data_IF_263407708817
#
_entry.id   IF_263407708817
#
_cell.length_a   1.000
_cell.length_b   1.000
_cell.length_c   1.000
_cell.angle_alpha   90.00
_cell.angle_beta   90.00
_cell.angle_gamma   90.00
#
_symmetry.space_group_name_H-M   'P 1'
#
loop_
_entity.id
_entity.type
_entity.pdbx_description
1 polymer ?
#
# COMPACT_ATOMS: atom_id res chain seq x y z
N UNK A 1 -5.08 18.43 -6.83
CA UNK A 1 -6.26 17.71 -6.52
C UNK A 1 -6.84 17.19 -5.63
N UNK A 2 -6.12 15.95 -5.37
CA UNK A 2 -6.10 15.04 -4.53
C UNK A 2 -5.71 15.31 -2.60
N UNK A 3 -4.91 16.37 -2.64
CA UNK A 3 -4.37 17.42 -1.28
C UNK A 3 -5.78 17.68 -0.94
N UNK A 4 -5.99 18.88 -1.58
CA UNK A 4 -7.80 19.58 -1.53
C UNK A 4 -8.63 18.53 -0.84
N UNK A 5 -8.95 17.12 -1.28
CA UNK A 5 -10.16 16.85 -0.88
C UNK A 5 -9.37 16.31 0.20
N UNK A 6 -8.11 15.44 0.88
CA UNK A 6 -7.82 15.09 1.63
C UNK A 6 -8.24 15.87 3.06
N UNK A 7 -7.55 17.04 2.60
CA UNK A 7 -8.08 18.52 4.08
C UNK A 7 -9.65 18.52 3.81
N UNK A 8 -10.18 18.55 2.90
CA UNK A 8 -11.91 18.46 2.71
C UNK A 8 -12.20 17.71 3.83
N UNK A 9 -11.83 15.92 3.70
CA UNK A 9 -12.33 15.42 4.28
C UNK A 9 -12.26 15.63 5.91
N UNK A 10 -11.14 15.47 6.23
CA UNK A 10 -10.25 15.27 7.58
C UNK A 10 -9.14 16.37 8.31
N UNK A 11 -9.56 17.43 7.63
CA UNK A 11 -9.20 18.82 8.15
C UNK A 11 -7.80 18.69 8.10
N UNK A 12 -7.58 19.47 9.47
CA UNK A 12 -6.14 19.79 10.38
C UNK A 12 -5.61 18.42 10.93
N UNK A 13 -5.79 17.37 10.74
CA UNK A 13 -5.32 16.19 11.64
C UNK A 13 -4.16 15.13 11.61
N UNK A 14 -3.77 14.57 11.97
CA UNK A 14 -2.56 13.69 11.72
C UNK A 14 -3.06 12.72 10.83
N UNK A 15 -4.39 12.30 10.80
CA UNK A 15 -4.93 11.37 9.67
C UNK A 15 -4.42 12.06 8.15
N UNK A 16 -5.03 13.38 8.25
CA UNK A 16 -4.47 13.99 6.92
C UNK A 16 -2.89 13.92 6.55
N UNK A 17 -2.42 13.71 7.18
CA UNK A 17 -0.60 14.06 7.47
C UNK A 17 -0.43 12.55 6.57
N UNK A 18 -0.75 11.64 7.13
CA UNK A 18 -0.49 10.13 6.97
C UNK A 18 -0.93 9.62 5.43
N UNK A 19 -2.13 10.44 5.19
CA UNK A 19 -2.94 10.36 3.60
C UNK A 19 -1.92 10.96 2.86
N UNK A 20 -1.97 12.17 2.82
CA UNK A 20 -0.52 13.14 2.00
C UNK A 20 0.40 12.08 2.03
N UNK A 21 1.21 11.49 2.83
CA UNK A 21 2.46 11.10 2.67
C UNK A 21 2.25 9.68 1.85
N UNK A 22 1.20 8.92 1.84
CA UNK A 22 0.70 8.04 1.31
C UNK A 22 0.58 8.58 -0.24
N UNK A 23 -0.31 9.30 -0.12
CA UNK A 23 -0.62 9.71 -1.63
C UNK A 23 0.45 10.24 -2.55
N UNK A 24 0.99 11.03 -2.03
CA UNK A 24 2.54 11.23 -2.59
C UNK A 24 3.10 10.19 -2.92
N UNK A 25 3.44 8.98 -2.32
CA UNK A 25 4.48 7.28 -2.84
C UNK A 25 3.77 7.52 -3.60
N UNK A 26 1.91 7.28 -3.46
CA UNK A 26 1.36 6.32 -4.67
C UNK A 26 1.63 6.67 -6.03
N UNK A 27 1.50 8.83 -5.99
CA UNK A 27 1.67 9.30 -7.01
C UNK A 27 3.17 8.95 -7.55
N UNK A 28 4.32 8.93 -6.71
CA UNK A 28 5.47 8.95 -7.58
C UNK A 28 5.48 7.53 -8.14
N UNK A 29 5.34 6.66 -7.79
CA UNK A 29 5.07 5.15 -7.86
C UNK A 29 4.53 4.74 -8.71
N UNK A 30 3.25 5.40 -8.99
CA UNK A 30 2.40 5.62 -10.30
C UNK A 30 3.26 6.02 -11.67
N UNK A 31 3.44 7.62 -10.97
CA UNK A 31 4.33 7.95 -12.62
C UNK A 31 5.74 6.89 -12.86
N UNK A 32 6.07 5.91 -12.13
CA UNK A 32 7.18 5.58 -12.35
C UNK A 32 6.87 4.17 -12.81
N UNK A 33 5.86 3.90 -12.88
CA UNK A 33 5.41 2.60 -13.07
C UNK A 33 4.73 2.89 -14.51
N UNK A 34 4.39 3.41 -14.50
CA UNK A 34 3.68 4.34 -16.24
C UNK A 34 5.00 3.95 -16.93
N UNK A 35 6.23 4.99 -16.82
CA UNK A 35 7.04 4.82 -17.47
C UNK A 35 8.17 3.74 -17.54
N UNK A 36 8.37 3.03 -16.39
CA UNK A 36 9.55 1.95 -16.42
C UNK A 36 8.65 0.83 -16.26
N UNK A 37 7.11 0.32 -15.85
CA UNK A 37 6.87 -1.09 -15.39
C UNK A 37 7.46 -1.44 -14.73
N UNK A 38 7.87 -0.38 -13.16
CA UNK A 38 8.87 -1.01 -11.91
C UNK A 38 8.04 0.23 -11.19
N UNK A 39 8.13 -0.88 -9.61
CA UNK A 39 7.47 -0.45 -8.54
C UNK A 39 8.73 -0.38 -7.46
N UNK A 40 9.02 0.90 -7.42
CA UNK A 40 10.94 1.08 -6.66
C UNK A 40 10.71 0.79 -5.19
N UNK A 41 11.74 -0.35 -4.91
CA UNK A 41 12.07 -1.09 -3.89
C UNK A 41 12.50 0.37 -2.90
N UNK A 42 12.96 1.46 -3.37
CA UNK A 42 13.28 2.86 -2.50
C UNK A 42 12.24 3.55 -2.43
N UNK A 43 10.84 3.40 -2.70
CA UNK A 43 9.82 3.52 -1.97
C UNK A 43 9.01 2.48 -1.48
N UNK A 44 8.41 1.84 -1.83
CA UNK A 44 7.65 0.42 -1.44
C UNK A 44 8.19 -0.45 -0.17
N UNK A 45 9.24 -0.33 0.23
CA UNK A 45 10.27 -1.18 1.07
C UNK A 45 10.10 -0.24 2.77
N UNK A 46 11.00 1.08 2.45
CA UNK A 46 10.81 2.00 3.40
C UNK A 46 9.44 2.40 3.69
N UNK A 47 8.19 2.62 2.60
CA UNK A 47 7.05 2.72 3.07
C UNK A 47 5.91 1.58 4.16
N UNK A 48 6.70 0.36 3.84
CA UNK A 48 6.15 -0.48 4.73
C UNK A 48 7.04 -0.06 6.24
N UNK A 49 7.88 -0.04 6.82
CA UNK A 49 8.35 0.51 7.44
C UNK A 49 7.39 2.05 8.47
N UNK A 50 7.18 3.09 7.64
CA UNK A 50 6.84 4.65 7.64
C UNK A 50 5.01 3.88 8.05
N UNK A 51 4.48 3.78 6.95
CA UNK A 51 3.20 2.68 7.75
C UNK A 51 3.12 1.96 8.39
N UNK A 52 4.15 1.03 9.04
CA UNK A 52 4.06 0.34 10.34
C UNK A 52 4.53 1.49 11.69
N UNK A 53 5.24 2.41 11.62
CA UNK A 53 5.49 3.54 12.96
C UNK A 53 4.84 4.35 12.71
N UNK A 54 3.58 4.91 11.89
CA UNK A 54 2.78 5.59 11.97
C UNK A 54 1.70 5.02 13.06
N UNK A 55 1.63 3.60 12.62
CA UNK A 55 0.36 2.75 13.31
C UNK A 55 0.10 3.57 14.98
N UNK A 56 1.77 3.57 15.64
CA UNK A 56 1.54 3.70 16.91
C UNK A 56 1.01 5.26 17.54
N UNK A 57 0.44 6.09 16.01
CA UNK A 57 0.47 7.26 16.20
C UNK A 57 -0.65 7.63 16.00
N UNK A 58 -1.13 6.49 15.33
CA UNK A 58 -3.02 6.79 14.99
C UNK A 58 -4.02 6.45 16.02
N UNK A 59 -4.90 6.87 16.42
CA UNK A 59 -6.44 6.48 17.02
C UNK A 59 -6.14 5.44 16.40
N UNK A 60 -6.99 5.10 15.24
CA UNK A 60 -8.28 4.31 14.97
C UNK A 60 -7.18 2.92 14.47
N UNK A 61 -6.11 2.92 14.00
CA UNK A 61 -4.99 1.97 13.48
C UNK A 61 -4.17 1.13 14.53
N UNK A 62 -4.62 0.25 14.99
CA UNK A 62 -3.51 -0.51 15.64
C UNK A 62 -2.54 -1.59 15.08
N UNK A 63 -1.25 -1.24 15.32
CA UNK A 63 -0.12 -1.81 14.80
C UNK A 63 -0.22 -3.38 14.68
N UNK A 64 -1.35 -4.40 14.93
CA UNK A 64 -1.63 -5.28 14.66
C UNK A 64 -2.50 -4.98 13.16
N UNK A 65 -3.32 -4.38 13.62
CA UNK A 65 -4.31 -3.84 12.19
C UNK A 65 -3.39 -3.54 10.79
N UNK A 66 -2.05 -2.86 11.18
CA UNK A 66 -0.94 -2.30 10.31
C UNK A 66 -0.35 -3.62 9.86
N UNK A 67 0.25 -4.31 10.81
CA UNK A 67 1.29 -5.67 10.29
C UNK A 67 -0.05 -6.28 9.63
N UNK A 68 -1.15 -7.07 9.92
CA UNK A 68 -2.20 -7.77 9.48
C UNK A 68 -2.19 -7.08 7.67
N UNK A 69 -2.51 -5.56 7.84
CA UNK A 69 -2.13 -5.12 6.37
C UNK A 69 -1.05 -5.28 5.27
N UNK A 70 -0.25 -5.82 6.11
CA UNK A 70 0.88 -5.98 5.29
C UNK A 70 1.41 -7.46 4.75
N UNK A 71 0.52 -8.29 5.81
CA UNK A 71 0.44 -9.42 5.35
C UNK A 71 -0.32 -9.84 4.34
N UNK A 72 -1.71 -9.37 4.62
CA UNK A 72 -2.99 -9.66 3.87
C UNK A 72 -2.41 -8.94 2.73
N UNK A 73 -2.24 -7.65 2.63
CA UNK A 73 -2.01 -7.03 1.39
C UNK A 73 -1.34 -7.71 0.42
N UNK A 74 0.20 -8.21 0.88
CA UNK A 74 1.47 -8.48 0.48
C UNK A 74 0.76 -9.94 0.19
N UNK A 75 0.43 -10.90 0.81
CA UNK A 75 -0.23 -12.18 0.72
C UNK A 75 -1.02 -12.86 -0.27
N UNK A 76 -1.48 -11.87 -0.14
CA UNK A 76 -2.98 -12.30 -1.33
C UNK A 76 -2.32 -11.81 -2.55
N UNK A 77 -1.61 -10.70 -2.87
CA UNK A 77 -0.90 -11.13 -4.04
C UNK A 77 0.20 -11.62 -4.61
N UNK A 78 0.85 -12.05 -3.50
CA UNK A 78 2.07 -13.32 -3.57
C UNK A 78 1.65 -14.50 -3.65
N UNK A 79 -0.05 -15.05 -3.31
CA UNK A 79 -0.22 -16.13 -3.58
C UNK A 79 -0.70 -16.12 -4.82
N UNK A 80 -1.32 -14.78 -5.42
CA UNK A 80 -2.08 -14.71 -6.80
C UNK A 80 -0.74 -15.48 -7.73
N UNK A 81 0.32 -14.44 -7.30
CA UNK A 81 1.61 -14.24 -8.69
C UNK A 81 1.91 -16.10 -8.29
N UNK A 82 2.13 -16.87 -7.23
CA UNK A 82 2.94 -17.97 -7.17
C UNK A 82 1.57 -18.61 -7.86
N UNK A 83 0.75 -18.71 -6.99
CA UNK A 83 -0.23 -20.19 -7.92
C UNK A 83 -0.63 -19.31 -9.46
N UNK A 84 -1.13 -18.03 -10.23
CA UNK A 84 -0.72 -17.71 -11.75
C UNK A 84 0.68 -18.20 -12.28
N UNK A 85 1.78 -18.48 -11.56
CA UNK A 85 3.15 -18.90 -12.23
C UNK A 85 3.13 -20.32 -12.43
N UNK A 86 2.60 -21.09 -11.30
CA UNK A 86 2.63 -22.82 -11.60
C UNK A 86 1.75 -22.90 -12.61
N UNK A 87 0.34 -22.11 -13.11
CA UNK A 87 -0.47 -22.56 -13.90
C UNK A 87 0.25 -22.45 -15.34
N UNK A 88 0.36 -21.03 -15.31
CA UNK A 88 0.99 -20.43 -16.46
C UNK A 88 2.73 -20.81 -16.99
N UNK A 89 2.99 -21.30 -16.23
CA UNK A 89 4.58 -21.62 -15.99
C UNK A 89 5.67 -20.51 -16.54
N UNK A 90 4.99 -19.25 -16.52
CA UNK A 90 5.93 -17.91 -16.43
C UNK A 90 5.19 -17.18 -15.58
N UNK A 91 6.20 -16.33 -15.34
CA UNK A 91 5.55 -15.17 -14.59
C UNK A 91 4.30 -14.48 -14.48
N UNK A 92 3.29 -14.75 -13.28
CA UNK A 92 2.23 -13.96 -13.40
C UNK A 92 1.89 -12.77 -13.17
N UNK A 93 2.53 -12.24 -11.97
CA UNK A 93 2.87 -11.39 -11.43
C UNK A 93 4.08 -10.61 -10.68
N UNK A 94 4.47 -9.51 -10.93
CA UNK A 94 5.37 -8.69 -10.33
C UNK A 94 5.81 -9.02 -9.00
N UNK A 95 7.35 -9.23 -8.17
CA UNK A 95 7.73 -8.56 -7.00
C UNK A 95 7.26 -7.28 -6.31
N UNK A 96 7.29 -6.33 -7.28
CA UNK A 96 6.89 -4.99 -6.99
C UNK A 96 5.63 -5.10 -6.61
N UNK A 97 4.26 -5.26 -7.61
CA UNK A 97 3.45 -5.45 -7.05
C UNK A 97 3.21 -6.06 -5.05
N UNK A 98 3.60 -7.34 -5.01
CA UNK A 98 3.24 -7.57 -4.11
C UNK A 98 3.82 -6.57 -2.82
N UNK A 99 5.20 -5.70 -3.24
CA UNK A 99 5.37 -5.06 -1.99
C UNK A 99 4.57 -3.39 -1.90
N UNK A 100 3.97 -3.39 -3.18
CA UNK A 100 3.23 -2.13 -3.86
C UNK A 100 1.42 -2.62 -2.47
N UNK A 101 1.16 -3.59 -2.53
CA UNK A 101 -0.07 -4.03 -1.98
C UNK A 101 0.24 -3.91 -0.34
N UNK A 102 1.52 -4.83 0.01
CA UNK A 102 2.35 -4.68 1.60
C UNK A 102 2.06 -3.50 2.14
N UNK A 103 2.26 -2.44 1.51
CA UNK A 103 2.68 -0.73 1.92
C UNK A 103 1.52 -0.74 1.81
N UNK A 104 0.37 -0.40 0.89
CA UNK A 104 -0.48 0.27 1.18
C UNK A 104 -1.11 -0.58 2.53
N UNK A 105 -1.19 -1.91 2.66
CA UNK A 105 -1.38 -2.34 4.05
C UNK A 105 -1.20 -2.13 5.02
N UNK A 106 -0.10 -1.54 4.87
CA UNK A 106 0.83 -1.13 6.51
C UNK A 106 -0.13 0.22 6.57
N UNK A 107 -0.30 1.27 5.74
CA UNK A 107 -1.17 2.28 6.37
C UNK A 107 -2.50 2.43 6.45
N UNK A 108 -3.53 0.99 5.96
CA UNK A 108 -4.78 1.10 5.34
C UNK A 108 -5.20 0.39 7.06
N UNK A 109 -4.36 -0.77 7.18
CA UNK A 109 -4.83 -1.75 7.57
C UNK A 109 -5.54 -2.84 7.26
N UNK A 110 -5.56 -4.44 7.61
CA UNK A 110 -6.28 -5.42 6.73
C UNK A 110 -7.17 -5.10 5.90
N UNK A 111 -8.30 -4.66 6.87
CA UNK A 111 -9.85 -4.23 6.07
C UNK A 111 -9.58 -3.87 4.90
N UNK A 112 -9.10 -2.47 4.94
CA UNK A 112 -9.23 -0.95 3.61
C UNK A 112 -8.41 -1.79 2.89
N UNK A 113 -7.17 -2.79 3.21
CA UNK A 113 -6.34 -3.42 2.14
C UNK A 113 -6.92 -4.31 1.15
N UNK A 114 -8.12 -4.71 2.23
CA UNK A 114 -9.11 -6.12 0.86
C UNK A 114 -9.83 -4.89 0.08
N UNK A 115 -10.34 -4.13 0.69
CA UNK A 115 -11.23 -2.96 -0.32
C UNK A 115 -10.63 -2.59 -1.22
N UNK A 116 -9.55 -1.86 -0.61
CA UNK A 116 -8.62 -0.60 -2.47
C UNK A 116 -8.33 -2.25 -3.44
N UNK A 117 -8.12 -3.89 -2.79
CA UNK A 117 -7.20 -4.34 -3.74
C UNK A 117 -8.75 -4.81 -5.16
N UNK A 118 -9.70 -5.16 -4.32
CA UNK A 118 -11.11 -5.69 -5.44
C UNK A 118 -11.51 -4.11 -5.86
N UNK A 119 -11.98 -2.69 -5.27
CA UNK A 119 -12.21 -1.56 -5.86
C UNK A 119 -11.70 -1.13 -6.88
N UNK A 120 -10.01 -1.13 -7.21
CA UNK A 120 -9.59 -0.69 -8.18
C UNK A 120 -9.60 1.02 -8.17
#
# INVERSE_FOLDING_TARGET
MIYLIIYLIYGLSIQSLIYIILSSALIIIAFIDLNEQIVPDVISLPGIGVGLILSFFVPYLSFINSALGVVVGGGIILIIALVGSMIFKKEAMGGGDVKLAAMIGAFLGWRYTIISLFLG
#
